data_IF_554635567224
#
_entry.id   IF_554635567224
#
_cell.length_a   1.000
_cell.length_b   1.000
_cell.length_c   1.000
_cell.angle_alpha   90.00
_cell.angle_beta   90.00
_cell.angle_gamma   90.00
#
_symmetry.space_group_name_H-M   'P 1'
#
loop_
_entity.id
_entity.type
_entity.pdbx_description
1 polymer ?
#
# COMPACT_ATOMS: atom_id res chain seq x y z
N UNK A 1 -5.51 6.79 -4.51
CA UNK A 1 -6.85 6.85 -3.67
C UNK A 1 -5.99 6.90 -2.30
N UNK A 2 -6.73 7.43 -1.78
CA UNK A 2 -6.20 7.70 -0.12
C UNK A 2 -6.65 6.65 0.65
N UNK A 3 -6.67 5.85 1.66
CA UNK A 3 -7.64 4.32 2.63
C UNK A 3 -7.33 5.10 4.16
N UNK A 4 -7.89 4.32 4.77
CA UNK A 4 -7.62 4.28 5.93
C UNK A 4 -7.90 2.94 6.51
N UNK A 5 -6.37 3.05 7.49
CA UNK A 5 -5.85 1.07 7.80
C UNK A 5 -5.76 0.64 9.18
N UNK A 6 -6.84 1.93 10.06
CA UNK A 6 -6.54 1.88 11.31
C UNK A 6 -6.91 0.51 11.71
N UNK A 7 -6.30 -0.81 12.48
CA UNK A 7 -6.80 -1.99 12.76
C UNK A 7 -7.77 -1.82 14.14
N UNK A 8 -8.70 -2.28 14.00
CA UNK A 8 -9.14 -2.10 15.44
C UNK A 8 -10.71 -0.84 15.90
N UNK A 9 -10.23 0.13 14.77
CA UNK A 9 -10.68 1.53 15.06
C UNK A 9 -11.64 1.61 13.24
N UNK A 10 -11.39 1.07 12.35
CA UNK A 10 -12.00 1.52 10.92
C UNK A 10 -12.74 0.23 10.35
N UNK A 11 -13.68 0.27 10.09
CA UNK A 11 -14.08 -0.57 9.19
C UNK A 11 -14.46 -0.56 8.03
N UNK A 12 -13.62 -1.53 7.24
CA UNK A 12 -13.15 -1.13 5.74
C UNK A 12 -13.77 -2.29 5.10
N UNK A 13 -14.91 -3.13 5.46
CA UNK A 13 -15.77 -4.64 4.82
C UNK A 13 -16.21 -4.06 3.35
N UNK A 14 -17.57 -5.17 2.86
CA UNK A 14 -18.79 -4.53 1.84
C UNK A 14 -19.52 -4.13 3.06
N UNK A 15 -20.11 -3.31 2.82
CA UNK A 15 -21.38 -2.44 3.35
C UNK A 15 -20.94 -1.51 4.33
N UNK A 16 -19.57 -1.12 4.37
CA UNK A 16 -18.86 -0.23 4.93
C UNK A 16 -19.03 0.67 3.85
N UNK A 17 -18.73 2.52 5.22
CA UNK A 17 -18.61 3.38 3.93
C UNK A 17 -17.35 3.69 2.79
N UNK A 18 -16.11 3.07 3.68
CA UNK A 18 -14.85 3.53 2.61
C UNK A 18 -14.84 2.46 2.03
N UNK A 19 -15.37 1.45 1.74
CA UNK A 19 -15.64 0.35 0.78
C UNK A 19 -16.67 0.76 -0.29
N UNK A 20 -18.11 1.09 0.14
CA UNK A 20 -18.67 1.83 -0.78
C UNK A 20 -18.43 2.94 -1.68
N UNK A 21 -17.71 3.92 -1.16
CA UNK A 21 -16.77 4.42 -1.43
C UNK A 21 -15.89 4.86 -2.19
N UNK A 22 -15.22 3.50 -2.08
CA UNK A 22 -13.77 3.56 -3.22
C UNK A 22 -14.27 2.59 -4.07
N UNK A 23 -15.33 1.65 -4.06
CA UNK A 23 -16.31 0.93 -5.40
C UNK A 23 -16.62 1.70 -6.28
N UNK A 24 -17.31 3.08 -5.77
CA UNK A 24 -18.18 3.95 -6.35
C UNK A 24 -16.66 4.75 -7.28
N UNK A 25 -15.96 4.82 -6.93
CA UNK A 25 -14.20 5.85 -7.10
C UNK A 25 -13.82 5.00 -8.35
N UNK A 26 -13.84 3.51 -8.07
CA UNK A 26 -13.37 2.76 -9.20
C UNK A 26 -14.16 2.34 -10.02
N UNK A 27 -15.60 2.43 -9.92
CA UNK A 27 -16.52 2.26 -10.84
C UNK A 27 -16.69 3.75 -11.96
N UNK A 28 -16.66 5.22 -11.41
CA UNK A 28 -16.49 6.28 -11.80
C UNK A 28 -15.13 6.29 -12.99
N UNK A 29 -14.25 5.78 -12.41
CA UNK A 29 -12.81 5.80 -13.50
C UNK A 29 -12.43 4.57 -14.34
N UNK A 30 -13.18 3.90 -14.00
CA UNK A 30 -12.82 2.12 -15.01
C UNK A 30 -12.49 2.48 -16.36
N UNK A 31 -13.04 3.65 -16.95
CA UNK A 31 -12.42 3.78 -18.45
C UNK A 31 -11.37 4.83 -18.71
N UNK A 32 -11.54 5.73 -17.33
CA UNK A 32 -10.39 6.42 -17.14
C UNK A 32 -8.92 6.03 -17.10
N UNK A 33 -8.34 5.23 -17.57
CA UNK A 33 -7.03 4.58 -17.23
C UNK A 33 -6.83 3.25 -16.00
N UNK A 34 -7.71 3.26 -15.30
CA UNK A 34 -7.75 2.10 -14.01
C UNK A 34 -6.87 0.95 -15.02
N UNK A 35 -5.94 0.71 -14.27
CA UNK A 35 -5.03 -0.56 -15.24
C UNK A 35 -4.09 -0.05 -15.94
N UNK A 36 -3.72 1.45 -16.12
CA UNK A 36 -2.36 1.73 -16.49
C UNK A 36 -1.70 2.43 -15.77
N UNK A 37 -2.14 3.17 -14.49
CA UNK A 37 -1.60 4.12 -13.46
C UNK A 37 -2.26 4.28 -12.60
N UNK A 38 -2.89 3.42 -11.88
CA UNK A 38 -3.88 3.27 -10.46
C UNK A 38 -2.98 2.93 -9.45
N UNK A 39 -2.76 4.19 -8.38
CA UNK A 39 -2.11 4.03 -7.33
C UNK A 39 -3.26 4.10 -6.12
N UNK A 40 -2.90 3.05 -4.85
CA UNK A 40 -3.86 3.29 -3.63
C UNK A 40 -2.67 3.45 -2.61
N UNK A 41 -2.80 4.09 -1.65
CA UNK A 41 -2.23 3.99 -0.40
C UNK A 41 -2.61 4.54 0.59
N UNK A 42 -2.00 3.81 2.01
CA UNK A 42 -2.54 3.42 3.22
C UNK A 42 -1.79 3.31 4.17
N UNK A 43 -1.91 3.49 5.69
CA UNK A 43 -0.36 3.29 5.90
C UNK A 43 0.16 1.72 6.71
N UNK A 44 -0.80 0.99 6.94
CA UNK A 44 -0.56 -0.29 7.90
C UNK A 44 -0.64 -1.13 6.41
N UNK A 45 0.67 -2.08 6.12
CA UNK A 45 0.78 -3.00 5.22
C UNK A 45 0.09 -3.89 5.34
N UNK A 46 -0.47 -4.53 3.98
CA UNK A 46 -1.38 -5.87 4.01
C UNK A 46 -0.13 -6.84 4.14
N UNK A 47 0.86 -6.94 3.54
CA UNK A 47 2.02 -8.06 2.86
C UNK A 47 3.42 -7.29 3.43
N UNK A 48 4.01 -7.67 4.30
CA UNK A 48 5.82 -6.76 4.74
C UNK A 48 6.25 -8.55 5.52
N UNK A 49 7.83 -8.29 5.36
CA UNK A 49 8.31 -9.47 6.23
C UNK A 49 8.47 -8.99 7.82
N UNK A 50 8.44 -7.50 7.64
CA UNK A 50 8.26 -6.57 8.98
C UNK A 50 7.48 -6.82 10.51
N UNK A 51 7.71 -5.96 11.37
CA UNK A 51 6.97 -6.75 12.92
C UNK A 51 5.92 -6.49 12.69
N UNK A 52 4.96 -6.10 11.97
CA UNK A 52 3.60 -5.46 11.62
C UNK A 52 3.11 -7.08 10.26
N UNK A 53 3.94 -8.39 10.40
CA UNK A 53 3.22 -9.26 9.51
C UNK A 53 2.21 -9.93 10.00
N UNK A 54 0.99 -9.66 9.09
CA UNK A 54 -0.23 -10.55 9.80
C UNK A 54 -1.66 -9.35 10.51
N UNK A 55 -0.98 -8.75 11.08
CA UNK A 55 -1.75 -7.36 11.85
C UNK A 55 -2.86 -6.83 11.06
N UNK A 56 -2.76 -6.75 9.61
CA UNK A 56 -3.57 -5.59 9.54
C UNK A 56 -4.38 -6.90 8.06
N UNK A 57 -4.43 -8.09 8.26
CA UNK A 57 -6.41 -8.94 7.90
C UNK A 57 -7.04 -8.13 6.98
N UNK A 58 -7.37 -6.92 7.93
CA UNK A 58 -8.87 -6.33 7.51
C UNK A 58 -9.27 -5.52 6.41
N UNK A 59 -7.48 -5.03 6.02
CA UNK A 59 -7.23 -4.56 4.17
C UNK A 59 -7.70 -5.52 3.43
N UNK A 60 -7.57 -7.16 3.67
CA UNK A 60 -8.01 -7.77 2.61
C UNK A 60 -8.82 -7.21 1.92
N UNK A 61 -10.19 -7.33 1.91
CA UNK A 61 -11.53 -6.95 1.08
C UNK A 61 -10.95 -5.71 0.47
N UNK A 62 -10.61 -4.39 0.56
CA UNK A 62 -10.39 -3.41 0.02
C UNK A 62 -8.96 -3.66 -1.06
N UNK A 63 -8.05 -4.58 -0.86
CA UNK A 63 -7.22 -5.37 -1.56
C UNK A 63 -7.79 -5.73 -2.73
N UNK A 64 -8.69 -6.74 -2.34
CA UNK A 64 -9.74 -7.76 -3.29
C UNK A 64 -10.22 -6.44 -4.15
N UNK A 65 -11.09 -5.78 -3.87
CA UNK A 65 -11.90 -5.10 -4.11
C UNK A 65 -10.57 -4.22 -5.15
N UNK A 66 -9.74 -3.71 -5.40
CA UNK A 66 -8.25 -2.99 -5.90
C UNK A 66 -8.08 -4.08 -7.04
N UNK A 67 -7.70 -5.13 -6.74
CA UNK A 67 -7.58 -6.49 -7.42
C UNK A 67 -8.62 -6.61 -8.37
N UNK A 68 -9.61 -6.31 -8.78
CA UNK A 68 -10.73 -6.80 -8.99
C UNK A 68 -11.14 -5.55 -10.18
N UNK A 69 -10.59 -4.62 -9.73
CA UNK A 69 -10.65 -3.37 -10.68
C UNK A 69 -9.05 -3.21 -11.41
N UNK A 70 -8.39 -3.72 -11.54
CA UNK A 70 -7.24 -4.20 -12.28
C UNK A 70 -5.96 -2.70 -11.75
N UNK A 71 -5.74 -2.31 -10.31
CA UNK A 71 -4.86 -1.48 -9.46
C UNK A 71 -3.48 -1.71 -9.68
N UNK A 72 -2.99 -0.82 -9.89
CA UNK A 72 -1.48 -1.33 -10.64
C UNK A 72 -0.65 -1.36 -9.70
N UNK A 73 -0.45 -0.30 -8.50
CA UNK A 73 0.26 -0.10 -7.11
C UNK A 73 -0.44 0.02 -5.85
N UNK A 74 0.28 -0.42 -5.11
CA UNK A 74 -0.26 -0.01 -3.57
C UNK A 74 1.05 0.33 -2.76
N UNK A 75 1.25 1.62 -2.12
CA UNK A 75 2.60 1.99 -1.12
C UNK A 75 1.97 1.70 0.11
N UNK A 76 2.23 1.63 0.83
CA UNK A 76 2.59 1.67 2.43
C UNK A 76 3.41 2.19 3.26
N UNK A 77 3.23 2.38 4.60
CA UNK A 77 4.15 2.73 5.54
C UNK A 77 4.29 1.78 6.31
N UNK A 78 4.25 2.48 7.83
CA UNK A 78 4.53 1.78 9.16
C UNK A 78 5.68 0.94 9.56
N UNK A 79 6.23 -0.48 8.91
CA UNK A 79 7.58 -0.95 9.23
C UNK A 79 8.43 -0.18 8.61
N UNK A 80 9.40 0.00 9.28
CA UNK A 80 10.53 0.96 9.29
C UNK A 80 11.41 0.42 8.33
N UNK A 81 10.75 -0.24 6.99
CA UNK A 81 11.90 -0.89 6.22
C UNK A 81 11.27 -0.57 4.95
N UNK A 82 12.07 -0.81 3.50
CA UNK A 82 11.62 -0.91 2.23
C UNK A 82 11.63 -2.31 2.28
N UNK A 83 10.53 -2.43 1.23
CA UNK A 83 10.21 -3.56 0.67
C UNK A 83 9.63 -3.53 -0.72
N UNK A 84 9.51 -4.13 -1.78
CA UNK A 84 8.98 -4.23 -3.18
C UNK A 84 8.53 -5.76 -3.47
N UNK A 85 7.52 -5.68 -3.68
CA UNK A 85 6.53 -7.12 -4.01
C UNK A 85 6.63 -7.38 -5.40
N UNK A 86 6.55 -8.62 -5.61
CA UNK A 86 6.54 -8.99 -6.84
C UNK A 86 4.72 -9.04 -7.18
N UNK A 87 4.30 -8.83 -8.80
CA UNK A 87 2.52 -8.21 -8.85
C UNK A 87 1.99 -9.62 -8.03
N UNK A 88 1.09 -9.43 -6.95
CA UNK A 88 0.38 -10.74 -6.72
C UNK A 88 -1.11 -10.55 -6.53
N UNK A 89 -1.56 -11.56 -6.23
CA UNK A 89 -2.99 -12.20 -5.94
C UNK A 89 -3.45 -11.73 -4.29
N UNK A 90 -4.46 -11.46 -4.07
CA UNK A 90 -5.05 -10.95 -2.95
C UNK A 90 -4.86 -11.73 -1.51
N UNK A 91 -4.16 -13.39 -2.01
CA UNK A 91 -3.66 -13.73 -1.18
C UNK A 91 -1.90 -13.71 -0.47
N UNK A 92 -1.32 -12.86 -1.93
CA UNK A 92 0.31 -12.19 -1.87
C UNK A 92 0.95 -13.41 -2.99
N UNK A 93 0.50 -14.31 -3.50
CA UNK A 93 0.74 -15.04 -4.20
C UNK A 93 1.24 -14.04 -5.52
N UNK A 94 2.59 -14.59 -6.38
CA UNK A 94 2.56 -13.95 -7.78
C UNK A 94 1.69 -13.91 -8.78
N UNK A 95 1.58 -13.02 -9.08
CA UNK A 95 0.27 -12.82 -10.27
C UNK A 95 0.89 -11.95 -11.02
N UNK A 96 1.15 -12.45 -12.67
CA UNK A 96 1.91 -11.03 -13.21
C UNK A 96 0.50 -9.98 -13.70
N UNK A 97 -0.79 -10.30 -13.34
CA UNK A 97 -1.31 -9.16 -13.31
C UNK A 97 -2.19 -8.35 -11.93
N UNK A 98 -1.41 -8.75 -10.66
CA UNK A 98 -1.75 -9.00 -9.41
C UNK A 98 -0.93 -7.66 -9.65
N UNK A 99 -1.28 -6.52 -8.40
CA UNK A 99 -1.37 -5.16 -8.00
C UNK A 99 0.45 -5.79 -7.19
N UNK A 100 1.32 -4.62 -7.51
CA UNK A 100 2.85 -4.69 -7.17
C UNK A 100 2.68 -3.64 -5.47
N UNK A 101 2.80 -4.15 -4.37
CA UNK A 101 3.17 -3.37 -3.24
C UNK A 101 4.50 -2.31 -3.36
N UNK A 102 4.64 -1.75 -2.49
CA UNK A 102 5.74 -1.30 -1.94
C UNK A 102 5.30 -0.56 -0.10
N UNK A 103 6.05 -1.10 0.33
CA UNK A 103 6.19 -1.16 2.35
C UNK A 103 7.64 -0.01 2.16
N UNK A 104 6.99 1.11 2.78
CA UNK A 104 8.36 2.26 2.05
C UNK A 104 7.85 2.99 3.64
N UNK A 105 8.55 3.06 5.07
CA UNK A 105 8.68 3.80 6.11
C UNK A 105 9.99 4.39 6.05
N UNK A 106 10.56 5.14 5.88
CA UNK A 106 11.82 5.63 6.31
C UNK A 106 12.22 5.39 7.71
N UNK A 107 13.18 4.35 7.80
CA UNK A 107 13.59 4.21 9.62
C UNK A 107 14.04 5.80 9.89
N UNK A 108 13.28 5.93 10.64
CA UNK A 108 13.39 6.95 11.38
C UNK A 108 14.67 6.80 12.16
N UNK A 109 15.88 7.19 12.27
CA UNK A 109 16.96 7.33 13.06
C UNK A 109 16.20 7.90 14.38
N UNK A 110 16.04 7.48 15.80
CA UNK A 110 16.25 8.08 17.00
C UNK A 110 17.52 9.06 16.96
N UNK A 111 16.63 10.00 16.79
CA UNK A 111 17.63 11.54 17.31
C UNK A 111 17.68 11.33 18.53
N UNK A 112 18.97 10.94 19.10
CA UNK A 112 19.40 10.95 20.70
C UNK A 112 19.79 12.82 21.11
N UNK A 113 19.56 13.50 21.70
CA UNK A 113 19.73 14.88 22.00
C UNK A 113 21.14 15.61 22.05
N UNK A 114 21.94 14.54 21.04
CA UNK A 114 23.40 15.10 20.76
C UNK A 114 23.84 15.73 20.06
N UNK A 115 23.69 16.53 18.93
CA UNK A 115 24.23 17.70 18.43
C UNK A 115 25.06 17.12 17.73
N UNK A 116 24.63 16.15 16.73
CA UNK A 116 25.48 15.65 15.36
C UNK A 116 24.53 15.42 14.44
N UNK A 117 24.76 16.10 13.24
CA UNK A 117 24.39 16.22 12.37
C UNK A 117 24.01 15.02 11.20
N UNK A 118 22.57 15.05 11.31
CA UNK A 118 22.32 13.58 10.48
C UNK A 118 22.43 14.02 9.01
N UNK A 119 23.25 13.32 8.70
CA UNK A 119 23.43 13.35 6.70
C UNK A 119 22.55 12.35 6.53
N UNK A 120 21.60 12.71 5.36
CA UNK A 120 20.88 11.49 4.63
C UNK A 120 21.83 10.67 3.48
N UNK A 121 21.67 9.52 3.42
CA UNK A 121 21.95 8.88 2.41
C UNK A 121 21.35 8.69 1.53
N UNK A 122 21.27 9.60 0.38
CA UNK A 122 20.31 9.70 -0.95
C UNK A 122 21.37 8.80 -1.55
N UNK A 123 20.96 7.96 -2.08
CA UNK A 123 21.12 7.51 -3.49
C UNK A 123 19.98 6.04 -4.10
N UNK A 124 19.19 6.02 -3.72
CA UNK A 124 18.43 4.85 -4.44
C UNK A 124 17.21 5.53 -5.74
N UNK A 125 18.18 5.24 -6.65
CA UNK A 125 17.68 6.01 -8.16
C UNK A 125 16.17 4.76 -8.38
N UNK A 126 15.07 5.53 -8.09
CA UNK A 126 13.81 4.56 -8.20
C UNK A 126 13.65 4.91 -9.83
N UNK A 127 14.02 4.08 -10.49
CA UNK A 127 13.76 4.31 -11.97
C UNK A 127 12.48 3.46 -11.69
N UNK A 128 11.11 3.91 -11.60
CA UNK A 128 10.08 4.16 -11.53
C UNK A 128 9.20 4.19 -12.86
N UNK A 129 9.38 3.02 -13.83
CA UNK A 129 8.30 2.46 -14.90
C UNK A 129 7.28 2.15 -14.39
N UNK A 130 6.05 2.67 -13.15
CA UNK A 130 5.37 2.79 -13.30
C UNK A 130 4.06 3.81 -14.24
N UNK A 131 3.85 3.37 -15.65
CA UNK A 131 3.42 3.54 -16.43
C UNK A 131 4.94 4.73 -17.21
#
# INVERSE_FOLDING_TARGET
>A
MSLNSGAGNVAVGPGQEQYAWLQRDLEANKNANLGKCSLAYWHHPLFTSGPSAGSNAIMRSIWSLLYDYGVDVVINGHDHLYERFAPQDVNGRRDNFGIQEYASAPAARRCTSSGRSCRTASTGTIVSTAC
#
